data_IF_371841851399
#
_entry.id   IF_371841851399
#
_cell.length_a   1.000
_cell.length_b   1.000
_cell.length_c   1.000
_cell.angle_alpha   90.00
_cell.angle_beta   90.00
_cell.angle_gamma   90.00
#
_symmetry.space_group_name_H-M   'P 1'
#
loop_
_entity.id
_entity.type
_entity.pdbx_description
1 polymer ?
#
# COMPACT_ATOMS: atom_id res chain seq x y z
N UNK A 1 -7.97 -15.34 31.66
CA UNK A 1 -8.27 -16.77 31.72
C UNK A 1 -7.58 -16.97 30.33
N UNK A 2 -6.39 -17.36 30.05
CA UNK A 2 -5.39 -17.65 28.47
C UNK A 2 -6.33 -19.22 28.18
N UNK A 3 -7.07 -18.84 26.78
CA UNK A 3 -7.85 -19.66 26.68
C UNK A 3 -6.80 -20.43 25.23
N UNK A 4 -6.79 -21.80 25.55
CA UNK A 4 -5.43 -22.62 24.59
C UNK A 4 -6.07 -22.59 23.30
N UNK A 5 -5.88 -21.93 22.39
CA UNK A 5 -6.51 -21.79 20.96
C UNK A 5 -6.03 -23.14 20.00
N UNK A 6 -4.34 -23.66 20.59
CA UNK A 6 -4.24 -24.69 19.96
C UNK A 6 -5.09 -25.85 20.28
N UNK A 7 -5.40 -26.27 21.61
CA UNK A 7 -6.69 -27.11 21.59
C UNK A 7 -7.99 -27.45 20.84
N UNK A 8 -8.95 -26.18 20.65
CA UNK A 8 -10.09 -26.02 19.54
C UNK A 8 -9.39 -26.55 18.64
N UNK A 9 -8.33 -25.92 18.28
CA UNK A 9 -7.63 -25.81 16.37
C UNK A 9 -7.02 -27.22 16.09
N UNK A 10 -6.41 -28.31 17.20
CA UNK A 10 -6.28 -29.71 16.95
C UNK A 10 -7.45 -30.48 17.15
N UNK A 11 -8.83 -29.99 18.07
CA UNK A 11 -10.23 -30.80 17.89
C UNK A 11 -10.58 -30.53 16.62
N UNK A 12 -10.59 -29.36 16.03
CA UNK A 12 -11.33 -29.31 14.11
C UNK A 12 -10.70 -29.85 13.11
N UNK A 13 -8.99 -29.96 13.24
CA UNK A 13 -8.92 -30.67 12.07
C UNK A 13 -8.63 -32.14 12.13
N UNK A 14 -8.78 -32.80 13.48
CA UNK A 14 -9.58 -33.85 13.46
C UNK A 14 -11.09 -34.32 13.21
N UNK A 15 -11.68 -33.53 13.04
CA UNK A 15 -13.07 -33.54 12.59
C UNK A 15 -13.30 -33.49 10.53
N UNK A 16 -12.34 -33.24 10.66
CA UNK A 16 -12.08 -32.74 8.74
C UNK A 16 -11.40 -33.40 8.24
N UNK A 17 -10.52 -35.00 9.09
CA UNK A 17 -10.23 -35.79 8.38
C UNK A 17 -11.22 -36.98 8.03
N UNK A 18 -12.52 -37.05 8.46
CA UNK A 18 -13.32 -37.78 7.94
C UNK A 18 -14.20 -37.57 6.68
N UNK A 19 -14.34 -38.69 6.09
CA UNK A 19 -14.83 -38.58 4.64
C UNK A 19 -16.06 -38.56 4.54
N UNK A 20 -16.59 -37.27 3.99
CA UNK A 20 -18.33 -36.85 4.12
C UNK A 20 -18.11 -35.92 5.47
N UNK A 21 -17.56 -35.18 5.71
CA UNK A 21 -17.78 -34.31 7.07
C UNK A 21 -18.91 -32.96 6.65
N UNK A 22 -19.85 -32.85 6.72
CA UNK A 22 -20.47 -31.38 6.32
C UNK A 22 -20.43 -30.80 7.95
N UNK A 23 -19.19 -29.80 7.87
CA UNK A 23 -18.91 -29.31 9.24
C UNK A 23 -19.82 -28.25 9.53
N UNK A 24 -20.17 -27.51 10.63
CA UNK A 24 -20.73 -26.22 10.55
C UNK A 24 -19.89 -25.57 12.30
N UNK A 25 -19.12 -24.88 12.21
CA UNK A 25 -18.72 -24.41 13.34
C UNK A 25 -18.92 -23.11 14.07
N UNK A 26 -19.36 -23.09 14.37
CA UNK A 26 -19.99 -22.11 15.72
C UNK A 26 -18.58 -21.60 16.51
N UNK A 27 -18.17 -20.24 16.18
CA UNK A 27 -17.01 -20.29 17.05
C UNK A 27 -17.88 -18.61 17.86
N UNK A 28 -18.25 -18.74 18.98
CA UNK A 28 -18.64 -18.14 19.75
C UNK A 28 -18.02 -17.03 20.70
N UNK A 29 -17.90 -15.95 20.50
CA UNK A 29 -16.76 -14.88 21.05
C UNK A 29 -17.53 -14.42 22.34
N UNK A 30 -17.29 -14.94 23.55
CA UNK A 30 -17.39 -14.48 24.62
C UNK A 30 -17.25 -12.94 24.84
N UNK A 31 -17.30 -11.74 24.61
CA UNK A 31 -16.61 -10.40 25.26
C UNK A 31 -17.90 -9.71 26.48
N UNK A 32 -17.84 -9.49 27.32
CA UNK A 32 -18.41 -8.74 28.30
C UNK A 32 -19.13 -7.39 27.67
N UNK A 33 -19.58 -7.42 26.69
CA UNK A 33 -20.28 -6.51 25.76
C UNK A 33 -21.25 -7.56 24.64
N UNK A 34 -22.81 -7.18 24.55
CA UNK A 34 -23.89 -7.64 23.83
C UNK A 34 -23.75 -7.98 22.57
N UNK A 35 -22.80 -8.69 21.85
CA UNK A 35 -22.67 -8.91 21.01
C UNK A 35 -22.16 -10.69 20.14
N UNK A 36 -23.60 -11.02 19.80
CA UNK A 36 -23.40 -12.29 19.41
C UNK A 36 -23.18 -12.44 17.76
N UNK A 37 -22.23 -12.97 17.46
CA UNK A 37 -21.87 -12.67 16.00
C UNK A 37 -21.59 -14.40 15.68
N UNK A 38 -22.27 -14.56 14.81
CA UNK A 38 -21.99 -16.16 14.09
C UNK A 38 -21.46 -16.08 12.97
N UNK A 39 -19.93 -16.58 12.79
CA UNK A 39 -19.43 -17.04 11.62
C UNK A 39 -19.75 -18.43 10.89
N UNK A 40 -20.74 -18.66 9.65
CA UNK A 40 -20.93 -19.11 9.31
C UNK A 40 -20.01 -19.65 8.12
N UNK A 41 -19.22 -20.37 7.77
CA UNK A 41 -18.62 -21.05 6.80
C UNK A 41 -19.26 -22.24 6.02
N UNK A 42 -19.95 -22.00 4.73
CA UNK A 42 -20.74 -22.67 3.58
C UNK A 42 -19.53 -23.38 2.56
N UNK A 43 -19.64 -24.64 2.31
CA UNK A 43 -19.30 -25.23 1.43
C UNK A 43 -19.73 -25.95 0.51
N UNK A 44 -20.30 -25.81 -0.85
CA UNK A 44 -21.40 -26.18 -1.62
C UNK A 44 -20.68 -26.88 -2.80
N UNK A 45 -20.94 -27.99 -3.20
CA UNK A 45 -20.43 -28.77 -4.41
C UNK A 45 -20.71 -28.48 -5.79
N UNK A 46 -19.92 -27.69 -6.95
CA UNK A 46 -20.60 -27.71 -8.49
C UNK A 46 -19.38 -27.71 -9.12
N UNK A 47 -19.53 -28.60 -10.17
CA UNK A 47 -18.77 -29.24 -11.03
C UNK A 47 -17.87 -28.28 -11.91
N UNK A 48 -16.77 -28.38 -11.96
CA UNK A 48 -15.99 -27.25 -12.87
C UNK A 48 -15.59 -26.15 -12.29
N UNK A 49 -13.96 -26.00 -11.82
CA UNK A 49 -13.22 -25.33 -12.06
C UNK A 49 -13.47 -24.03 -10.28
N UNK A 50 -12.57 -25.03 -9.33
CA UNK A 50 -12.58 -24.41 -7.82
C UNK A 50 -12.50 -22.84 -8.00
N UNK A 51 -13.25 -22.04 -7.67
CA UNK A 51 -13.27 -20.37 -7.23
C UNK A 51 -13.66 -21.33 -5.71
N UNK A 52 -12.80 -21.02 -4.71
CA UNK A 52 -13.72 -20.56 -3.47
C UNK A 52 -13.66 -18.79 -3.35
N UNK A 53 -14.89 -18.91 -2.98
CA UNK A 53 -15.29 -17.48 -2.85
C UNK A 53 -15.28 -16.91 -0.89
N UNK A 54 -15.23 -15.83 -1.00
CA UNK A 54 -14.56 -15.90 0.49
C UNK A 54 -15.33 -14.56 0.81
N UNK A 55 -16.74 -14.76 1.48
CA UNK A 55 -17.72 -13.75 1.80
C UNK A 55 -17.43 -13.37 3.00
N UNK A 56 -16.98 -11.71 3.52
CA UNK A 56 -17.12 -11.40 4.88
C UNK A 56 -18.44 -10.70 5.02
N UNK A 57 -19.13 -10.48 6.17
CA UNK A 57 -20.33 -9.93 6.81
C UNK A 57 -19.76 -8.49 7.12
N UNK A 58 -20.70 -7.53 6.60
CA UNK A 58 -20.80 -6.35 6.30
C UNK A 58 -20.38 -5.75 7.49
N UNK A 59 -21.37 -6.36 8.70
CA UNK A 59 -21.45 -5.26 10.05
C UNK A 59 -20.43 -5.46 10.92
N UNK A 60 -19.46 -6.50 10.78
CA UNK A 60 -18.23 -6.48 11.35
C UNK A 60 -17.17 -5.10 10.66
N UNK A 61 -17.10 -4.77 9.77
CA UNK A 61 -16.41 -3.34 9.37
C UNK A 61 -16.13 -2.07 10.07
N UNK A 62 -17.29 -1.93 10.58
CA UNK A 62 -17.60 -1.01 11.51
C UNK A 62 -17.16 -1.10 13.15
N UNK A 63 -16.15 -1.79 13.59
CA UNK A 63 -16.11 -1.58 15.25
C UNK A 63 -14.04 -2.77 15.06
N UNK A 64 -13.23 -1.94 15.53
CA UNK A 64 -11.99 -2.08 15.99
C UNK A 64 -11.04 -2.78 15.50
N UNK A 65 -9.97 -2.76 15.59
CA UNK A 65 -8.31 -3.37 15.23
C UNK A 65 -8.18 -5.09 15.69
N UNK A 66 -9.52 -5.21 16.67
CA UNK A 66 -8.89 -6.58 16.76
C UNK A 66 -9.30 -8.31 15.78
N UNK A 67 -10.27 -7.70 14.69
CA UNK A 67 -10.53 -8.29 13.17
C UNK A 67 -9.31 -8.19 12.40
N UNK A 68 -8.38 -7.09 12.27
CA UNK A 68 -7.23 -6.92 11.59
C UNK A 68 -6.26 -7.96 11.77
N UNK A 69 -6.32 -7.92 13.72
CA UNK A 69 -4.92 -8.99 14.05
C UNK A 69 -5.27 -10.32 13.59
N UNK A 70 -6.56 -10.59 14.20
CA UNK A 70 -7.08 -12.42 14.17
C UNK A 70 -6.77 -12.78 12.71
N UNK A 71 -6.71 -12.11 11.56
CA UNK A 71 -6.68 -12.71 10.08
C UNK A 71 -4.44 -12.87 10.81
N UNK A 72 -3.73 -11.71 10.79
CA UNK A 72 -2.39 -11.72 10.95
C UNK A 72 -2.00 -12.83 11.12
N UNK A 73 -2.77 -13.58 12.52
CA UNK A 73 -2.00 -14.22 13.42
C UNK A 73 -3.00 -15.77 12.97
N UNK A 74 -4.29 -15.66 12.14
CA UNK A 74 -4.17 -17.24 11.55
C UNK A 74 -2.90 -17.26 10.17
N UNK A 75 -2.40 -16.48 10.26
CA UNK A 75 -1.70 -16.29 8.78
C UNK A 75 -0.24 -17.03 9.20
N UNK A 76 0.07 -16.67 10.81
CA UNK A 76 1.37 -16.84 11.47
C UNK A 76 1.13 -18.41 11.68
N UNK A 77 -0.01 -18.92 12.44
CA UNK A 77 0.09 -19.84 12.29
C UNK A 77 0.37 -21.02 11.59
N UNK A 78 -0.10 -20.27 10.09
CA UNK A 78 0.43 -21.32 9.08
C UNK A 78 1.71 -21.55 8.75
N UNK A 79 2.55 -20.36 9.06
CA UNK A 79 4.03 -20.12 8.18
C UNK A 79 4.74 -20.81 9.76
N UNK A 80 4.19 -20.83 10.61
CA UNK A 80 5.66 -21.52 11.83
C UNK A 80 5.84 -22.92 11.95
N UNK A 81 4.84 -23.28 11.03
CA UNK A 81 5.26 -24.99 10.23
C UNK A 81 5.73 -24.73 8.98
N UNK A 82 6.48 -23.68 8.36
CA UNK A 82 6.95 -23.66 7.36
C UNK A 82 8.44 -23.31 7.02
N UNK A 83 9.02 -22.38 8.08
CA UNK A 83 10.29 -21.77 7.45
C UNK A 83 11.67 -21.83 8.62
N UNK A 84 12.13 -23.34 9.01
CA UNK A 84 13.49 -23.40 9.37
C UNK A 84 14.41 -23.06 8.14
N UNK A 85 14.82 -21.87 8.01
CA UNK A 85 16.68 -21.95 7.79
C UNK A 85 16.79 -20.55 7.48
N UNK A 86 18.17 -19.75 7.75
CA UNK A 86 18.35 -18.49 8.13
C UNK A 86 19.14 -17.76 7.14
N UNK A 87 18.89 -16.40 7.41
CA UNK A 87 19.46 -15.26 5.98
C UNK A 87 21.30 -14.72 6.81
N UNK A 88 21.53 -14.91 5.64
CA UNK A 88 23.03 -14.11 5.94
C UNK A 88 23.13 -12.67 5.46
N UNK A 89 24.17 -11.82 5.16
CA UNK A 89 23.70 -10.47 5.35
C UNK A 89 24.31 -9.95 3.60
N UNK A 90 23.90 -9.10 2.71
CA UNK A 90 24.37 -8.42 1.89
C UNK A 90 25.31 -7.01 2.11
N UNK A 91 26.54 -7.23 1.10
CA UNK A 91 27.25 -5.90 1.59
C UNK A 91 27.19 -4.74 1.31
N UNK A 92 27.28 -3.33 1.46
CA UNK A 92 27.43 -2.44 1.64
C UNK A 92 28.21 -2.17 0.33
N UNK A 93 28.17 -0.78 -0.90
CA UNK A 93 29.12 -0.02 -1.71
C UNK A 93 28.18 1.16 -1.68
N UNK A 94 28.94 2.48 -0.99
CA UNK A 94 29.05 3.43 -1.51
C UNK A 94 29.65 4.32 -2.61
N UNK A 95 28.66 4.96 -2.93
CA UNK A 95 29.05 6.37 -3.93
C UNK A 95 28.40 7.51 -3.78
N UNK A 96 29.35 8.56 -2.79
CA UNK A 96 28.68 10.18 -2.93
C UNK A 96 29.37 11.02 -4.10
N UNK A 97 28.77 11.70 -5.07
CA UNK A 97 29.22 12.84 -4.54
C UNK A 97 28.09 14.12 -3.98
N UNK A 98 28.82 15.18 -3.47
CA UNK A 98 28.09 16.54 -2.97
C UNK A 98 27.65 17.44 -3.95
N UNK A 99 26.76 18.54 -3.53
CA UNK A 99 26.68 19.56 -3.71
C UNK A 99 25.55 20.61 -2.70
N UNK A 100 26.22 21.56 -1.92
CA UNK A 100 25.37 22.78 -1.96
C UNK A 100 24.13 23.05 -1.59
N UNK A 101 23.96 23.20 -0.58
CA UNK A 101 22.30 23.85 -0.12
C UNK A 101 21.82 24.99 -0.65
N UNK A 102 20.86 25.30 -1.40
CA UNK A 102 20.19 26.53 -1.39
C UNK A 102 18.78 26.46 -0.51
N UNK A 103 18.13 27.32 -0.37
CA UNK A 103 16.92 27.71 0.45
C UNK A 103 15.58 27.71 -0.93
N UNK A 104 15.17 26.40 -0.58
CA UNK A 104 14.16 26.57 -1.81
C UNK A 104 12.44 26.84 -1.43
N UNK A 105 12.09 27.83 -2.09
CA UNK A 105 10.66 28.11 -1.57
C UNK A 105 10.05 26.74 -2.67
N UNK A 106 9.16 26.94 -2.09
CA UNK A 106 7.87 25.73 -2.18
C UNK A 106 7.23 25.27 -3.69
N UNK A 107 7.68 24.44 -4.54
CA UNK A 107 6.96 24.17 -5.48
C UNK A 107 5.78 24.47 -6.14
N UNK A 108 5.20 25.54 -6.80
CA UNK A 108 3.60 25.61 -7.44
C UNK A 108 2.34 24.31 -6.85
N UNK A 109 1.40 24.58 -6.66
CA UNK A 109 0.70 23.11 -6.24
C UNK A 109 -0.10 22.57 -7.95
N UNK A 110 0.17 21.65 -8.64
CA UNK A 110 -0.80 21.67 -9.62
C UNK A 110 -1.98 21.46 -9.31
N UNK A 111 -2.51 21.70 -10.94
CA UNK A 111 -4.14 22.07 -11.30
C UNK A 111 -4.91 20.82 -11.23
N UNK A 112 -5.94 20.73 -10.77
CA UNK A 112 -6.75 20.01 -10.03
C UNK A 112 -7.08 18.78 -11.02
N UNK A 113 -7.32 17.71 -11.16
CA UNK A 113 -7.73 16.87 -12.29
C UNK A 113 -8.92 17.11 -12.66
N UNK A 114 -8.61 17.25 -14.32
CA UNK A 114 -9.96 16.76 -15.19
C UNK A 114 -10.87 15.72 -15.05
N UNK A 115 -12.26 16.16 -14.69
CA UNK A 115 -13.27 14.62 -14.80
C UNK A 115 -13.02 13.90 -15.62
N UNK A 116 -12.95 12.31 -15.51
CA UNK A 116 -13.08 11.41 -16.54
C UNK A 116 -14.32 11.22 -17.37
N UNK A 117 -14.44 10.81 -18.41
CA UNK A 117 -16.04 10.63 -19.58
C UNK A 117 -16.84 9.97 -18.79
N UNK A 118 -18.29 10.34 -18.15
CA UNK A 118 -19.01 9.67 -17.68
C UNK A 118 -19.68 8.29 -18.48
N UNK A 119 -19.27 7.05 -18.07
CA UNK A 119 -20.74 6.20 -18.66
C UNK A 119 -19.68 4.52 -18.33
N UNK A 120 -19.50 4.06 -17.29
CA UNK A 120 -19.32 2.85 -16.68
C UNK A 120 -20.50 2.57 -15.98
N UNK A 121 -20.74 1.55 -16.02
CA UNK A 121 -21.74 0.46 -15.22
C UNK A 121 -20.90 0.78 -13.70
N UNK A 122 -21.90 1.22 -12.47
CA UNK A 122 -21.41 0.98 -11.34
C UNK A 122 -20.29 -0.05 -10.64
N UNK A 123 -18.92 0.04 -11.04
CA UNK A 123 -18.03 -0.86 -10.82
C UNK A 123 -17.90 -1.23 -9.11
N UNK A 124 -17.90 -2.33 -8.90
CA UNK A 124 -18.08 -2.95 -7.59
C UNK A 124 -16.78 -2.07 -6.89
N UNK A 125 -16.70 -1.37 -5.55
CA UNK A 125 -15.66 -0.96 -5.03
C UNK A 125 -14.70 -1.95 -4.69
N UNK A 126 -13.57 -1.60 -5.00
CA UNK A 126 -12.24 -2.36 -5.04
C UNK A 126 -11.62 -2.22 -4.02
N UNK A 127 -10.61 -3.16 -3.54
CA UNK A 127 -9.34 -2.97 -2.40
C UNK A 127 -8.66 -1.21 -2.83
N UNK A 128 -8.28 -0.90 -3.77
CA UNK A 128 -7.76 0.16 -4.23
C UNK A 128 -8.70 1.80 -3.43
N UNK A 129 -9.40 1.47 -3.87
CA UNK A 129 -10.73 2.22 -3.06
C UNK A 129 -11.10 2.71 -1.39
N UNK A 130 -10.18 2.16 -0.87
CA UNK A 130 -10.55 1.61 0.62
C UNK A 130 -9.56 1.28 1.10
N UNK A 131 -8.05 0.84 0.62
CA UNK A 131 -6.86 0.50 1.38
C UNK A 131 -5.87 1.64 1.44
N UNK A 132 -5.80 2.59 2.65
CA UNK A 132 -4.55 3.10 2.70
C UNK A 132 -3.35 2.77 2.86
N UNK A 133 -2.63 3.00 2.10
CA UNK A 133 -1.05 2.65 2.44
C UNK A 133 -0.12 3.72 3.10
N UNK A 134 0.71 3.11 4.07
CA UNK A 134 1.86 4.36 4.28
C UNK A 134 3.10 4.26 4.17
N UNK A 135 3.14 5.26 3.69
CA UNK A 135 4.47 5.67 2.44
C UNK A 135 5.72 6.49 3.49
N UNK A 136 6.71 6.03 3.48
CA UNK A 136 7.94 7.13 4.42
C UNK A 136 8.08 7.60 3.07
N UNK A 137 8.02 9.09 3.14
CA UNK A 137 8.23 10.34 2.77
C UNK A 137 9.71 10.58 2.61
N UNK A 138 9.74 10.94 4.47
CA UNK A 138 11.42 11.52 4.73
C UNK A 138 12.09 10.69 5.74
N UNK A 139 13.17 10.58 5.92
CA UNK A 139 13.44 9.31 6.69
C UNK A 139 14.66 10.23 7.27
N UNK A 140 14.96 10.08 8.74
CA UNK A 140 16.29 10.69 9.66
C UNK A 140 16.31 12.11 9.09
N UNK A 141 15.60 12.97 8.82
CA UNK A 141 15.91 13.97 8.56
C UNK A 141 16.19 15.43 9.86
N UNK A 142 17.20 16.42 9.84
CA UNK A 142 16.74 17.20 10.77
C UNK A 142 15.65 18.22 10.79
N UNK A 143 15.20 18.12 9.51
CA UNK A 143 14.40 19.64 8.69
C UNK A 143 13.41 18.68 7.66
N UNK A 144 12.41 19.38 8.25
CA UNK A 144 11.37 19.21 6.78
C UNK A 144 10.24 20.44 6.48
N UNK A 145 10.39 20.95 5.00
CA UNK A 145 9.27 22.37 4.86
C UNK A 145 7.92 21.45 4.50
N UNK A 146 7.29 21.76 5.07
CA UNK A 146 5.81 21.29 5.17
C UNK A 146 4.64 22.36 4.57
N UNK A 147 3.95 21.98 3.98
CA UNK A 147 2.60 23.52 3.88
C UNK A 147 1.35 22.43 3.14
N UNK A 148 0.41 23.04 2.88
CA UNK A 148 -1.19 22.52 2.53
C UNK A 148 -1.56 24.04 1.27
N UNK A 149 -1.73 23.49 0.03
CA UNK A 149 -2.26 24.31 -0.58
C UNK A 149 -3.87 25.24 -0.41
N UNK A 150 -4.65 24.35 0.40
CA UNK A 150 -6.43 24.62 0.32
C UNK A 150 -5.91 25.37 1.74
N UNK A 151 -4.76 25.30 2.32
CA UNK A 151 -5.09 25.93 3.70
C UNK A 151 -5.75 24.71 4.56
N UNK A 152 -4.94 24.72 5.91
CA UNK A 152 -5.39 23.31 6.87
C UNK A 152 -4.97 23.65 8.26
N UNK A 153 -5.19 22.52 8.92
CA UNK A 153 -4.94 22.48 10.07
C UNK A 153 -4.06 21.36 10.59
N UNK A 154 -2.89 21.67 11.24
CA UNK A 154 -1.81 20.62 12.36
C UNK A 154 -2.33 19.92 13.04
N UNK A 155 -2.68 18.65 13.21
CA UNK A 155 -3.48 18.41 14.48
C UNK A 155 -2.94 17.09 15.29
N UNK A 156 -2.99 16.68 16.39
CA UNK A 156 -2.27 15.46 17.37
C UNK A 156 -2.74 14.37 16.85
N UNK A 157 -2.65 13.53 17.61
CA UNK A 157 -2.87 11.90 17.07
C UNK A 157 -4.58 11.80 17.75
N UNK A 158 -5.22 12.27 18.13
CA UNK A 158 -6.86 12.50 19.16
C UNK A 158 -7.53 13.51 17.72
N UNK A 159 -7.17 14.40 16.99
CA UNK A 159 -7.92 14.90 16.19
C UNK A 159 -7.77 16.49 16.75
N UNK A 160 -7.41 16.85 17.68
CA UNK A 160 -7.34 18.06 18.04
C UNK A 160 -6.21 19.24 17.62
N UNK A 161 -6.72 20.15 16.88
CA UNK A 161 -5.44 21.43 16.48
C UNK A 161 -4.56 21.63 16.95
N UNK A 162 -3.36 22.24 16.67
CA UNK A 162 -2.48 22.63 17.13
C UNK A 162 -2.82 23.83 16.52
N UNK A 163 -2.35 24.02 15.16
CA UNK A 163 -2.11 25.52 14.50
C UNK A 163 -2.65 25.68 13.24
N UNK A 164 -3.00 26.64 12.85
CA UNK A 164 -3.75 26.44 11.38
C UNK A 164 -2.00 26.96 10.36
N UNK A 165 -1.98 25.90 9.22
CA UNK A 165 -1.31 26.20 8.12
C UNK A 165 -1.70 27.35 6.77
N UNK A 166 -1.11 28.41 6.27
CA UNK A 166 -1.70 29.14 5.67
C UNK A 166 -2.06 28.61 4.26
N UNK A 167 -2.77 28.76 3.34
CA UNK A 167 -2.97 28.63 1.87
C UNK A 167 -1.99 29.21 1.16
N UNK A 168 -1.14 28.16 0.44
CA UNK A 168 -0.02 28.28 -0.25
C UNK A 168 1.19 28.66 0.37
N UNK A 169 0.83 28.70 1.80
CA UNK A 169 2.37 28.79 2.56
C UNK A 169 2.99 27.10 2.69
N UNK A 170 4.39 27.41 3.52
CA UNK A 170 4.96 26.06 3.83
C UNK A 170 5.56 27.14 5.25
N UNK A 171 5.78 25.89 6.09
CA UNK A 171 6.53 25.87 7.49
C UNK A 171 7.75 24.94 7.61
N UNK A 172 8.95 25.28 7.98
CA UNK A 172 9.50 24.76 8.35
C UNK A 172 8.98 24.20 9.67
N UNK A 173 9.38 22.24 9.86
CA UNK A 173 9.32 21.12 10.52
C UNK A 173 10.86 20.85 11.33
N UNK A 174 11.08 20.89 12.51
CA UNK A 174 11.78 20.32 13.28
C UNK A 174 11.51 19.57 14.01
N UNK A 175 12.78 18.33 14.80
CA UNK A 175 12.23 17.53 15.73
C UNK A 175 12.76 18.57 17.56
N UNK A 176 12.06 18.26 18.41
CA UNK A 176 12.95 18.74 19.78
C UNK A 176 13.22 18.13 20.62
N UNK A 177 13.41 18.48 21.66
CA UNK A 177 13.51 17.54 23.13
C UNK A 177 12.04 16.76 23.39
N UNK A 178 10.71 17.87 23.10
CA UNK A 178 9.44 17.12 23.82
C UNK A 178 8.39 17.29 22.69
N UNK A 179 9.23 17.21 21.30
CA UNK A 179 8.40 16.57 20.35
C UNK A 179 8.56 17.53 18.81
N UNK A 180 7.76 18.44 17.99
CA UNK A 180 8.31 19.06 17.25
C UNK A 180 7.89 19.86 17.21
N UNK A 181 8.45 20.62 16.70
CA UNK A 181 8.36 22.80 16.06
C UNK A 181 7.76 22.51 14.69
N UNK A 182 6.77 23.29 14.19
CA UNK A 182 6.72 23.76 12.89
C UNK A 182 6.28 25.52 13.09
N UNK A 183 7.40 25.99 12.07
CA UNK A 183 7.53 27.33 12.21
C UNK A 183 7.23 28.22 13.97
N UNK A 184 6.12 28.19 14.60
CA UNK A 184 6.37 29.24 16.18
C UNK A 184 5.25 28.41 16.57
N UNK A 185 4.48 26.69 15.93
CA UNK A 185 3.49 25.77 16.70
C UNK A 185 4.62 25.05 17.54
N UNK A 186 4.20 24.72 18.59
CA UNK A 186 4.85 23.50 19.30
C UNK A 186 3.70 22.33 19.27
N UNK A 187 4.08 21.39 18.43
CA UNK A 187 3.26 20.06 18.44
C UNK A 187 3.98 18.75 19.41
N UNK A 188 3.16 18.29 19.82
CA UNK A 188 3.82 16.52 20.29
C UNK A 188 4.77 16.10 19.35
N UNK A 189 4.96 14.89 19.77
CA UNK A 189 6.00 13.97 19.36
C UNK A 189 5.23 12.97 17.95
N UNK A 190 4.16 13.80 17.98
CA UNK A 190 3.42 12.95 16.58
C UNK A 190 2.40 13.98 15.98
N UNK A 191 2.13 14.64 15.03
CA UNK A 191 1.18 15.55 14.15
C UNK A 191 0.96 15.31 12.57
N UNK A 192 -0.69 15.08 13.02
CA UNK A 192 -1.24 14.94 11.32
C UNK A 192 -0.90 16.59 10.86
N UNK A 193 -0.64 16.01 9.06
CA UNK A 193 -0.83 17.21 8.61
C UNK A 193 -2.40 16.90 7.09
N UNK A 194 -3.04 17.25 7.28
CA UNK A 194 -4.41 16.75 6.52
C UNK A 194 -4.43 18.18 5.28
N UNK A 195 -5.08 18.01 4.37
CA UNK A 195 -5.49 18.50 3.25
C UNK A 195 -6.90 18.09 2.53
N UNK A 196 -8.34 18.65 3.47
CA UNK A 196 -9.14 17.52 3.19
C UNK A 196 -9.56 17.51 1.31
N UNK A 197 -9.42 18.18 0.47
CA UNK A 197 -9.72 19.01 -0.50
C UNK A 197 -8.35 19.58 -1.68
N UNK A 198 -6.90 18.77 -0.58
CA UNK A 198 -5.86 19.04 -1.33
C UNK A 198 -4.55 18.41 -1.05
N UNK A 199 -3.87 18.98 -1.03
CA UNK A 199 -2.32 18.57 -1.28
C UNK A 199 -1.65 18.97 0.05
N UNK A 200 -0.62 18.03 0.17
CA UNK A 200 0.47 18.40 1.53
C UNK A 200 1.57 18.44 0.64
N UNK A 201 2.33 19.54 0.72
CA UNK A 201 3.82 19.71 0.39
C UNK A 201 4.34 19.32 1.33
N UNK A 202 5.35 18.62 0.88
CA UNK A 202 6.56 17.62 1.90
C UNK A 202 8.08 17.31 1.15
N UNK A 203 8.82 18.26 1.37
CA UNK A 203 10.17 18.90 1.06
C UNK A 203 10.18 19.37 -0.18
N UNK A 204 10.27 18.72 -1.23
CA UNK A 204 10.25 19.28 -2.37
C UNK A 204 8.92 18.71 -3.16
N UNK A 205 7.87 17.62 -3.30
CA UNK A 205 6.73 17.26 -3.48
C UNK A 205 5.21 17.28 -2.85
N UNK A 206 4.37 17.29 -3.86
CA UNK A 206 3.42 17.63 -2.63
C UNK A 206 2.75 16.01 -3.06
N UNK A 207 1.23 16.03 -1.97
CA UNK A 207 1.38 14.60 -1.94
C UNK A 207 -0.29 14.73 -1.73
N UNK A 208 -1.12 14.02 -2.03
CA UNK A 208 -2.38 13.38 -1.83
C UNK A 208 -2.90 12.65 -0.24
N UNK A 209 -3.63 13.04 0.35
CA UNK A 209 -4.18 12.56 1.59
C UNK A 209 -3.61 13.16 2.83
N UNK A 210 -2.69 12.10 3.75
CA UNK A 210 -2.43 13.13 4.66
C UNK A 210 -1.39 12.40 5.14
N UNK A 211 -0.44 13.34 5.68
CA UNK A 211 0.95 13.11 6.77
C UNK A 211 1.06 13.42 8.13
N UNK A 212 1.56 11.74 8.21
CA UNK A 212 1.93 11.52 9.79
C UNK A 212 3.40 11.94 9.80
N UNK A 213 3.45 13.31 10.29
CA UNK A 213 5.09 13.56 11.25
C UNK A 213 5.61 12.89 12.88
N UNK A 214 6.09 13.03 12.37
CA UNK A 214 6.80 11.71 13.76
C UNK A 214 8.23 12.48 13.93
N UNK A 215 8.50 12.69 15.32
CA UNK A 215 9.78 12.65 15.97
C UNK A 215 10.33 11.34 16.33
N UNK A 216 10.88 10.94 16.01
CA UNK A 216 11.69 9.50 16.08
C UNK A 216 12.96 10.17 16.38
N UNK A 217 13.26 9.86 17.72
CA UNK A 217 14.64 9.75 18.55
C UNK A 217 15.68 11.17 18.00
N UNK A 218 14.75 12.35 17.74
CA UNK A 218 15.49 13.68 17.92
C UNK A 218 15.78 13.80 16.27
N UNK A 219 15.31 13.19 15.26
CA UNK A 219 15.04 12.81 13.84
C UNK A 219 13.49 13.07 13.13
N UNK A 220 13.46 13.45 11.92
CA UNK A 220 11.88 13.56 11.53
C UNK A 220 11.79 12.40 10.61
N UNK A 221 10.50 11.56 11.13
CA UNK A 221 9.57 10.88 10.11
C UNK A 221 8.60 11.30 9.12
N UNK A 222 8.50 11.55 8.32
CA UNK A 222 7.72 12.14 7.96
C UNK A 222 6.88 10.27 7.04
N UNK A 223 5.37 10.39 6.57
CA UNK A 223 4.74 9.13 6.37
C UNK A 223 3.49 9.82 5.59
N UNK A 224 3.44 9.42 4.70
CA UNK A 224 2.21 9.68 3.91
C UNK A 224 0.89 8.57 4.01
N UNK A 225 0.10 8.88 4.66
CA UNK A 225 -1.40 7.66 4.28
C UNK A 225 -2.34 8.31 3.15
N UNK A 226 -2.09 7.27 2.29
CA UNK A 226 -2.72 7.77 1.06
C UNK A 226 -3.75 6.72 0.12
N UNK A 227 -5.07 6.27 0.01
CA UNK A 227 -5.37 5.64 -0.85
C UNK A 227 -4.53 4.58 -1.83
N UNK A 228 -4.91 3.64 -1.92
CA UNK A 228 -3.83 3.08 -2.69
C UNK A 228 -4.25 3.16 -4.72
N UNK A 229 -5.10 3.18 -5.02
CA UNK A 229 -5.78 4.04 -6.34
C UNK A 229 -4.56 5.06 -6.87
N UNK A 230 -4.37 5.82 -5.40
CA UNK A 230 -4.00 7.47 -5.66
C UNK A 230 -1.98 6.93 -5.38
N UNK A 231 -1.86 6.20 -4.76
CA UNK A 231 -0.23 5.86 -4.42
C UNK A 231 -0.25 5.15 -6.03
N UNK A 232 -0.74 4.21 -6.52
CA UNK A 232 -0.32 3.69 -7.64
C UNK A 232 -0.60 4.34 -8.29
N UNK A 233 -1.63 5.41 -8.88
CA UNK A 233 -1.10 6.62 -9.88
C UNK A 233 0.13 6.97 -9.72
N UNK A 234 0.99 7.10 -8.56
CA UNK A 234 2.18 7.83 -8.54
C UNK A 234 3.52 7.27 -8.82
N UNK A 235 3.40 5.93 -8.40
CA UNK A 235 4.31 4.95 -8.72
C UNK A 235 4.62 4.69 -10.58
N UNK A 236 3.05 4.39 -11.11
CA UNK A 236 2.96 3.91 -12.61
C UNK A 236 3.74 5.47 -13.12
N UNK A 237 3.79 6.73 -12.61
CA UNK A 237 4.21 8.07 -13.45
C UNK A 237 5.66 8.36 -12.89
N UNK A 238 5.88 7.63 -11.69
CA UNK A 238 7.44 7.54 -11.43
C UNK A 238 8.44 6.40 -11.79
N UNK A 239 7.26 5.54 -12.51
CA UNK A 239 8.65 4.41 -12.56
C UNK A 239 8.06 4.19 -14.80
N UNK A 240 7.18 4.77 -14.90
CA UNK A 240 6.94 4.46 -16.87
C UNK A 240 6.78 5.95 -17.36
N UNK A 241 7.59 6.47 -18.36
CA UNK A 241 7.03 7.58 -19.38
C UNK A 241 5.24 7.14 -19.43
N UNK A 242 4.83 8.29 -19.26
CA UNK A 242 3.25 8.12 -19.62
C UNK A 242 3.14 8.27 -21.38
N UNK A 243 3.76 8.22 -22.00
CA UNK A 243 3.11 8.42 -23.11
C UNK A 243 3.66 6.75 -23.77
N UNK A 244 3.98 5.85 -23.08
CA UNK A 244 4.34 4.46 -23.30
C UNK A 244 2.82 4.17 -23.38
N UNK A 245 2.93 2.83 -24.18
CA UNK A 245 1.64 1.97 -24.41
C UNK A 245 0.33 1.84 -23.56
N UNK A 246 -0.37 2.18 -23.32
CA UNK A 246 -1.85 2.00 -22.32
C UNK A 246 -1.30 0.50 -21.84
N UNK A 247 -1.44 -0.63 -22.35
CA UNK A 247 -1.59 -1.77 -22.35
C UNK A 247 0.04 -2.36 -21.39
N UNK A 248 1.28 -1.34 -21.41
CA UNK A 248 2.23 -1.69 -20.66
C UNK A 248 2.04 -1.03 -19.06
N UNK A 249 1.47 0.17 -19.30
CA UNK A 249 0.99 0.97 -18.12
C UNK A 249 -0.18 0.09 -16.84
N UNK A 250 -0.59 -0.59 -17.75
CA UNK A 250 -1.74 -1.16 -17.03
C UNK A 250 -1.13 -2.54 -16.26
N UNK A 251 -0.01 -3.19 -17.38
CA UNK A 251 1.12 -4.60 -16.55
C UNK A 251 1.76 -3.78 -15.21
N UNK A 252 1.91 -2.45 -15.35
CA UNK A 252 2.96 -2.26 -14.11
C UNK A 252 1.76 -1.44 -13.26
N UNK A 253 0.46 -0.96 -13.21
CA UNK A 253 0.01 -0.77 -12.37
C UNK A 253 -0.34 -2.22 -11.55
N UNK A 254 -0.37 -3.43 -12.08
CA UNK A 254 -1.48 -4.95 -11.47
C UNK A 254 0.26 -5.63 -10.71
N UNK A 255 1.38 -4.97 -11.44
CA UNK A 255 2.60 -5.20 -10.60
C UNK A 255 3.05 -4.46 -9.41
N UNK A 256 2.77 -3.50 -9.76
CA UNK A 256 2.75 -2.45 -8.42
C UNK A 256 2.11 -2.45 -7.32
N UNK A 257 0.41 -2.77 -7.67
CA UNK A 257 -0.20 -2.83 -6.45
C UNK A 257 0.09 -4.29 -5.90
N UNK A 258 0.20 -5.23 -7.08
CA UNK A 258 0.61 -6.64 -6.15
C UNK A 258 2.08 -6.57 -5.30
N UNK A 259 2.62 -5.68 -5.14
CA UNK A 259 4.20 -5.44 -4.60
C UNK A 259 3.76 -4.31 -3.85
N UNK A 260 2.93 -3.58 -3.70
CA UNK A 260 2.27 -2.85 -2.28
C UNK A 260 1.20 -3.41 -1.56
N UNK A 261 0.42 -4.38 -1.74
CA UNK A 261 -0.04 -5.22 -1.12
C UNK A 261 0.53 -5.86 -0.41
N UNK A 262 1.57 -6.91 -1.22
CA UNK A 262 2.50 -7.45 -0.15
C UNK A 262 2.98 -7.03 1.14
N UNK A 263 3.60 -5.71 0.84
CA UNK A 263 3.91 -4.77 1.80
C UNK A 263 3.28 -4.16 3.03
N UNK A 264 1.83 -4.23 2.28
CA UNK A 264 0.69 -3.84 3.00
C UNK A 264 0.89 -4.61 4.63
N UNK A 265 0.77 -5.87 3.75
CA UNK A 265 0.85 -7.36 4.91
C UNK A 265 1.78 -8.39 5.83
N UNK A 266 3.43 -7.32 5.41
CA UNK A 266 4.23 -7.73 5.72
C UNK A 266 5.20 -6.05 5.76
N UNK A 267 4.91 -5.04 6.59
CA UNK A 267 4.97 -3.62 6.66
C UNK A 267 6.80 -3.67 7.03
N UNK A 268 7.37 -2.06 6.21
CA UNK A 268 8.70 -2.57 6.86
C UNK A 268 8.90 -1.79 7.75
N UNK A 269 8.50 -1.26 8.60
CA UNK A 269 7.99 -0.64 10.11
C UNK A 269 6.95 -0.54 11.02
N UNK A 270 6.89 -0.79 12.18
CA UNK A 270 5.26 -0.23 12.69
C UNK A 270 4.62 1.01 12.43
N UNK A 271 5.70 1.89 11.31
CA UNK A 271 5.05 3.40 11.34
C UNK A 271 4.45 3.30 9.66
N UNK A 272 5.46 2.51 9.16
CA UNK A 272 5.21 2.36 7.34
C UNK A 272 5.07 1.61 6.65
N UNK A 273 4.50 0.93 5.42
CA UNK A 273 4.32 -0.41 4.95
C UNK A 273 5.64 -0.12 3.88
N UNK A 274 5.84 0.89 3.19
CA UNK A 274 7.17 0.85 2.18
C UNK A 274 7.48 2.62 2.40
N UNK A 275 8.78 2.88 2.27
CA UNK A 275 9.19 3.83 1.62
C UNK A 275 9.39 4.23 0.34
N UNK A 276 9.72 5.36 -0.39
CA UNK A 276 9.73 6.48 -1.43
C UNK A 276 10.88 6.09 -2.33
N UNK A 277 11.69 4.93 -1.34
CA UNK A 277 12.75 4.68 -2.66
C UNK A 277 12.93 3.92 -3.57
N UNK A 278 13.66 3.64 -4.39
CA UNK A 278 14.26 2.77 -5.50
C UNK A 278 14.20 1.15 -4.60
N UNK A 279 14.68 1.02 -2.90
CA UNK A 279 14.40 -0.14 -2.40
C UNK A 279 13.24 -0.95 -2.80
N UNK A 280 12.28 0.13 -2.55
CA UNK A 280 10.95 -0.72 -2.97
C UNK A 280 10.30 0.31 -4.17
N UNK A 281 9.67 0.80 -4.29
CA UNK A 281 8.77 1.84 -5.51
C UNK A 281 9.10 2.88 -5.17
N UNK A 282 9.47 3.83 -6.60
CA UNK A 282 9.57 5.17 -6.57
C UNK A 282 8.38 5.85 -6.36
N UNK A 283 8.22 6.57 -5.50
CA UNK A 283 7.09 7.45 -5.31
C UNK A 283 6.93 8.88 -5.09
N UNK A 284 6.65 9.49 -6.02
CA UNK A 284 7.06 11.16 -6.28
C UNK A 284 6.12 11.62 -6.09
N UNK A 285 4.45 11.59 -5.71
CA UNK A 285 3.71 12.46 -5.55
C UNK A 285 2.70 13.07 -6.64
N UNK A 286 1.78 13.61 -6.43
CA UNK A 286 0.84 14.09 -7.56
C UNK A 286 1.70 14.79 -9.08
N UNK A 287 3.07 15.25 -8.68
CA UNK A 287 3.58 16.17 -9.98
C UNK A 287 4.15 14.89 -10.93
N UNK A 288 4.08 13.69 -10.70
CA UNK A 288 4.53 12.56 -11.94
C UNK A 288 2.83 11.92 -12.31
N UNK A 289 1.79 12.40 -11.46
CA UNK A 289 0.26 11.49 -12.13
C UNK A 289 0.09 12.43 -13.41
N UNK A 290 -0.62 11.21 -14.63
CA UNK A 290 -1.22 11.77 -15.75
C UNK A 290 -2.54 11.43 -15.55
N UNK A 291 -3.04 11.88 -16.29
CA UNK A 291 -4.49 10.87 -16.88
C UNK A 291 -3.95 9.20 -17.99
N UNK A 292 -3.19 9.64 -18.36
CA UNK A 292 -2.42 8.11 -18.77
C UNK A 292 -2.37 7.12 -17.62
N UNK A 293 -1.63 7.35 -16.59
CA UNK A 293 -1.75 6.67 -15.24
C UNK A 293 -2.39 6.56 -14.31
N UNK A 294 -3.33 7.54 -14.12
CA UNK A 294 -4.99 6.93 -13.55
C UNK A 294 -5.80 5.91 -14.60
N UNK A 295 -5.57 6.23 -15.73
CA UNK A 295 -6.62 5.86 -17.11
C UNK A 295 -5.61 3.70 -16.59
N UNK A 296 -4.66 3.63 -16.38
CA UNK A 296 -4.44 2.19 -15.98
C UNK A 296 -4.60 1.69 -15.23
N UNK A 297 -4.54 2.98 -13.83
CA UNK A 297 -5.05 1.90 -12.52
C UNK A 297 -6.30 2.22 -12.73
N UNK A 298 -7.10 2.55 -13.16
CA UNK A 298 -9.03 2.38 -13.52
C UNK A 298 -9.39 1.48 -14.21
N UNK A 299 -8.47 0.94 -15.09
CA UNK A 299 -8.50 0.06 -15.81
C UNK A 299 -8.28 -1.30 -15.16
N UNK A 300 -7.59 -1.40 -14.34
CA UNK A 300 -6.87 -2.90 -13.39
C UNK A 300 -7.26 -2.80 -12.47
N UNK A 301 -8.68 -2.26 -11.81
CA UNK A 301 -8.96 -2.07 -10.26
C UNK A 301 -8.88 -3.29 -9.90
N UNK A 302 -8.34 -3.54 -8.39
CA UNK A 302 -8.56 -4.73 -7.84
C UNK A 302 -7.56 -5.52 -8.05
N UNK A 303 -7.19 -5.35 -9.43
CA UNK A 303 -6.18 -7.07 -10.06
C UNK A 303 -4.70 -6.71 -9.36
N UNK A 304 -4.25 -7.84 -9.12
CA UNK A 304 -3.13 -8.25 -8.50
C UNK A 304 -2.44 -9.57 -9.28
N UNK A 305 -0.92 -9.50 -9.00
CA UNK A 305 -0.62 -11.24 -9.43
C UNK A 305 -0.72 -11.94 -8.24
N UNK A 306 -1.17 -13.28 -8.38
CA UNK A 306 -1.52 -14.16 -7.39
C UNK A 306 -0.83 -15.34 -8.12
N UNK A 307 -0.54 -16.56 -7.27
CA UNK A 307 0.29 -17.60 -7.20
C UNK A 307 -0.59 -18.53 -5.71
N UNK A 308 -1.27 -19.94 -6.62
CA UNK A 308 -1.73 -20.37 -5.70
C UNK A 308 -2.61 -19.78 -4.34
N UNK A 309 -3.08 -18.71 -4.69
CA UNK A 309 -4.05 -17.65 -4.12
C UNK A 309 -3.75 -16.79 -2.68
N UNK A 310 -2.32 -16.78 -3.06
CA UNK A 310 -1.34 -16.05 -2.58
C UNK A 310 -1.06 -14.99 -3.09
N UNK A 311 -0.73 -13.46 -2.68
CA UNK A 311 -0.05 -12.21 -3.18
C UNK A 311 1.04 -12.60 -3.81
N UNK A 312 1.75 -12.53 -4.74
CA UNK A 312 2.96 -12.63 -5.43
C UNK A 312 3.77 -10.79 -5.54
N UNK A 313 5.02 -10.54 -4.59
CA UNK A 313 5.74 -10.02 -4.35
C UNK A 313 6.57 -10.08 -5.56
N UNK A 314 5.81 -9.15 -7.03
CA UNK A 314 6.03 -8.73 -8.27
C UNK A 314 7.19 -7.32 -8.34
N UNK A 315 8.50 -8.28 -8.54
CA UNK A 315 10.11 -7.73 -8.72
C UNK A 315 9.69 -7.12 -10.36
N UNK A 316 9.70 -5.79 -10.35
CA UNK A 316 10.22 -5.28 -11.77
C UNK A 316 11.37 -4.11 -11.65
N UNK A 317 11.90 -4.01 -12.81
CA UNK A 317 13.26 -3.23 -13.32
C UNK A 317 13.10 -2.22 -14.75
N UNK A 318 13.84 -1.55 -14.52
CA UNK A 318 13.92 -0.67 -16.26
C UNK A 318 14.26 -1.55 -17.42
N UNK A 319 15.15 -2.18 -16.98
CA UNK A 319 15.69 -3.46 -18.04
C UNK A 319 15.82 -4.46 -17.79
N UNK A 320 15.78 -5.59 -18.99
CA UNK A 320 16.04 -7.14 -18.42
C UNK A 320 16.99 -7.38 -18.06
N UNK A 321 18.73 -6.45 -18.38
CA UNK A 321 19.41 -6.83 -17.66
C UNK A 321 20.02 -6.40 -16.03
N UNK A 322 19.16 -5.57 -16.20
CA UNK A 322 19.18 -5.25 -14.31
C UNK A 322 17.71 -5.74 -13.64
N UNK A 323 16.73 -6.33 -14.16
CA UNK A 323 16.19 -8.03 -13.64
C UNK A 323 17.10 -9.00 -13.80
N UNK A 324 17.97 -9.08 -14.30
CA UNK A 324 19.23 -10.04 -14.41
C UNK A 324 20.10 -9.58 -12.91
N UNK A 325 20.40 -8.54 -12.90
CA UNK A 325 21.41 -8.10 -11.94
C UNK A 325 20.78 -7.98 -10.77
N UNK A 326 19.52 -7.55 -10.30
CA UNK A 326 19.60 -7.25 -9.30
C UNK A 326 18.03 -8.51 -8.62
N UNK A 327 17.58 -8.89 -9.63
CA UNK A 327 16.45 -9.71 -9.44
C UNK A 327 16.46 -11.68 -9.55
N UNK A 328 17.90 -11.76 -10.01
CA UNK A 328 18.23 -13.48 -10.69
C UNK A 328 17.74 -13.53 -11.82
N UNK A 329 17.13 -12.60 -12.30
CA UNK A 329 16.10 -12.29 -14.02
C UNK A 329 14.66 -13.03 -13.23
N UNK A 330 14.33 -12.35 -12.08
CA UNK A 330 12.95 -12.85 -11.60
C UNK A 330 12.50 -11.33 -11.77
N UNK A 331 11.16 -10.95 -12.56
CA UNK A 331 10.31 -10.27 -12.50
C UNK A 331 10.52 -9.48 -13.76
N UNK A 332 9.15 -8.50 -14.28
CA UNK A 332 9.06 -7.53 -15.17
C UNK A 332 10.40 -6.48 -15.57
N UNK A 333 10.66 -6.00 -16.86
CA UNK A 333 11.32 -5.88 -17.41
C UNK A 333 10.08 -4.43 -18.19
N UNK A 334 10.46 -3.10 -17.11
CA UNK A 334 9.73 -2.35 -18.29
C UNK A 334 9.58 -1.50 -19.23
N UNK A 335 10.92 -1.86 -19.93
CA UNK A 335 11.30 -1.68 -21.58
C UNK A 335 10.79 -2.99 -21.84
N UNK A 336 11.27 -4.23 -21.80
CA UNK A 336 10.77 -5.58 -22.36
C UNK A 336 8.46 -4.93 -22.32
N UNK A 337 8.24 -4.89 -21.51
CA UNK A 337 6.89 -4.85 -21.49
C UNK A 337 6.11 -3.77 -22.04
N UNK A 338 7.24 -2.72 -22.73
CA UNK A 338 6.70 -1.62 -23.46
C UNK A 338 7.02 -2.65 -25.07
N UNK A 339 7.76 -3.22 -25.29
CA UNK A 339 8.68 -3.68 -26.64
C UNK A 339 6.98 -4.81 -26.90
N UNK A 340 6.63 -5.17 -25.95
CA UNK A 340 5.51 -6.68 -25.84
C UNK A 340 4.03 -5.50 -26.57
N UNK A 341 4.02 -4.76 -26.26
CA UNK A 341 2.60 -3.67 -26.07
C UNK A 341 2.87 -3.14 -27.32
N UNK A 342 4.05 -2.83 -27.68
CA UNK A 342 4.54 -2.79 -29.19
C UNK A 342 4.16 -3.78 -30.60
N UNK A 343 4.76 -4.49 -29.70
CA UNK A 343 3.64 -5.57 -30.64
C UNK A 343 2.65 -6.66 -30.73
N UNK A 344 1.75 -5.44 -29.95
CA UNK A 344 0.35 -5.72 -29.62
C UNK A 344 -0.11 -6.88 -28.65
N UNK A 345 0.84 -7.07 -28.06
CA UNK A 345 0.40 -7.89 -26.54
C UNK A 345 -0.35 -7.53 -25.54
N UNK A 346 -1.27 -7.64 -25.41
CA UNK A 346 -2.22 -7.23 -23.94
C UNK A 346 -1.60 -7.05 -22.75
N UNK A 347 -1.99 -6.42 -21.66
CA UNK A 347 -1.35 -6.47 -20.42
C UNK A 347 -1.29 -7.91 -19.31
N UNK A 348 -1.85 -8.48 -19.73
CA UNK A 348 -2.31 -10.34 -19.19
C UNK A 348 -1.27 -11.10 -19.91
N UNK A 349 -0.74 -10.75 -21.33
CA UNK A 349 0.48 -11.57 -21.62
C UNK A 349 1.41 -10.76 -21.88
N UNK A 350 1.42 -10.00 -21.45
CA UNK A 350 2.83 -9.27 -20.67
C UNK A 350 3.14 -9.41 -19.86
N UNK A 351 2.56 -9.41 -18.27
CA UNK A 351 2.85 -10.03 -17.23
C UNK A 351 2.74 -11.51 -17.27
N UNK A 352 2.49 -12.43 -18.22
CA UNK A 352 2.37 -13.70 -18.40
C UNK A 352 3.40 -14.52 -18.61
N UNK A 353 4.56 -13.32 -19.28
CA UNK A 353 6.16 -13.28 -19.68
C UNK A 353 6.55 -13.57 -18.90
N UNK A 354 6.33 -12.17 -17.68
CA UNK A 354 7.30 -11.86 -16.59
C UNK A 354 7.25 -12.56 -15.15
N UNK A 355 6.06 -13.33 -15.15
CA UNK A 355 5.56 -14.08 -13.59
C UNK A 355 4.74 -15.10 -14.31
N UNK A 356 5.75 -15.91 -14.57
CA UNK A 356 5.07 -17.86 -15.09
C UNK A 356 4.77 -18.54 -14.24
N UNK A 357 3.92 -19.00 -14.38
CA UNK A 357 3.17 -19.68 -13.71
C UNK A 357 2.07 -19.12 -12.68
N UNK A 358 2.01 -17.64 -12.67
CA UNK A 358 1.02 -17.15 -11.85
C UNK A 358 -0.20 -16.71 -12.82
N UNK A 359 -1.10 -16.30 -11.79
CA UNK A 359 -2.79 -15.58 -12.52
C UNK A 359 -2.96 -14.36 -12.10
N UNK A 360 -3.77 -13.60 -12.89
CA UNK A 360 -4.21 -12.46 -12.37
C UNK A 360 -5.42 -12.67 -11.41
N UNK A 361 -5.74 -12.23 -10.14
CA UNK A 361 -6.83 -12.40 -9.16
C UNK A 361 -7.17 -10.61 -8.87
N UNK A 362 -8.18 -10.65 -8.48
CA UNK A 362 -9.03 -9.38 -8.50
C UNK A 362 -9.58 -9.31 -6.56
N UNK A 363 -9.41 -8.35 -6.22
CA UNK A 363 -9.46 -8.05 -4.81
C UNK A 363 -11.27 -6.80 -5.18
N UNK A 364 -12.18 -7.06 -4.60
CA UNK A 364 -13.36 -6.39 -4.49
C UNK A 364 -13.96 -6.48 -2.71
N UNK A 365 -14.64 -5.04 -2.82
CA UNK A 365 -15.10 -5.06 -1.25
C UNK A 365 -16.40 -4.92 -1.35
N UNK A 366 -17.31 -5.76 -0.73
CA UNK A 366 -19.13 -6.11 -1.15
C UNK A 366 -19.12 -5.64 0.35
#
# INVERSE_FOLDING_TARGET
MKFDLQREWQRFHRLCSLPNARTRTRLTFASGALFSGVLVLRFMPGAGAFMPRMTLNAELTRSTGLVRQSIIDLYRIQRSQQVAAPAEPAAEASATPATTASETAAAPPPSAPVAPPTSAPVAATTIDDVLEMRVAIARNVSTLTVGINSGGVVMNTSGQGYCELPSQGSVVVRPTAQGLQAGNCQLSTAAWVEAPDGYVYVGDSWFKGRVLLLNNGGQLLAVNYVILREYLSSVVGSEMYPDWPLEALKAQAIAARSYALTHHVRPASDYFDLDNTQRFQAYKGVGVETNMTQAAVAATLGEFISYKGGIVESLYAASDQIVQEAHGGQGMSQHGAKDHALRGYGYQQILSVYYPGTSLSRLVVE
#
